data_IF_536645131313
#
_entry.id   IF_536645131313
#
_cell.length_a   1.000
_cell.length_b   1.000
_cell.length_c   1.000
_cell.angle_alpha   90.00
_cell.angle_beta   90.00
_cell.angle_gamma   90.00
#
_symmetry.space_group_name_H-M   'P 1'
#
loop_
_entity.id
_entity.type
_entity.pdbx_description
1 polymer ?
#
# COMPACT_ATOMS: atom_id res chain seq x y z
N UNK A 1 -51.73 -2.78 -49.96
CA UNK A 1 -51.00 -1.91 -49.25
C UNK A 1 -50.25 -2.00 -47.78
N UNK A 2 -50.99 -2.31 -46.40
CA UNK A 2 -50.73 -2.06 -45.32
C UNK A 2 -49.32 -2.92 -45.11
N UNK A 3 -49.25 -4.03 -45.59
CA UNK A 3 -48.39 -5.65 -45.40
C UNK A 3 -46.75 -4.67 -45.95
N UNK A 4 -46.85 -3.85 -47.38
CA UNK A 4 -45.55 -3.16 -47.82
C UNK A 4 -45.09 -2.64 -47.10
N UNK A 5 -46.20 -1.66 -46.45
CA UNK A 5 -45.25 -0.43 -45.62
C UNK A 5 -45.07 -0.67 -44.32
N UNK A 6 -45.40 -2.03 -43.76
CA UNK A 6 -44.46 -2.32 -42.52
C UNK A 6 -43.65 -3.13 -42.53
N UNK A 7 -43.23 -3.58 -44.25
CA UNK A 7 -42.37 -4.58 -44.33
C UNK A 7 -40.95 -3.35 -44.54
N UNK A 8 -41.87 -2.02 -45.16
CA UNK A 8 -40.56 -1.04 -45.55
C UNK A 8 -39.96 -0.19 -43.78
N UNK A 9 -40.58 -0.36 -42.89
CA UNK A 9 -40.61 0.03 -41.67
C UNK A 9 -39.49 -0.79 -41.03
N UNK A 10 -39.69 -2.49 -40.95
CA UNK A 10 -38.36 -3.12 -40.76
C UNK A 10 -37.21 -3.01 -41.39
N UNK A 11 -37.47 -2.99 -42.36
CA UNK A 11 -35.98 -2.50 -43.15
C UNK A 11 -35.27 -1.07 -42.87
N UNK A 12 -35.74 -0.22 -42.86
CA UNK A 12 -35.23 1.08 -42.54
C UNK A 12 -34.37 1.07 -40.49
N UNK A 13 -34.67 0.06 -39.85
CA UNK A 13 -34.56 0.28 -38.25
C UNK A 13 -33.31 -0.46 -38.22
N UNK A 14 -32.62 -1.12 -39.31
CA UNK A 14 -31.24 -1.89 -39.29
C UNK A 14 -30.17 -0.84 -39.16
N UNK A 15 -30.20 0.25 -39.46
CA UNK A 15 -28.90 1.11 -39.54
C UNK A 15 -28.40 1.83 -38.62
N UNK A 16 -29.37 2.44 -37.36
CA UNK A 16 -29.20 2.83 -36.21
C UNK A 16 -27.99 2.64 -35.54
N UNK A 17 -26.83 2.38 -36.32
CA UNK A 17 -25.04 2.17 -35.40
C UNK A 17 -24.80 3.34 -34.76
N UNK A 18 -25.06 3.57 -33.36
CA UNK A 18 -24.63 4.70 -32.47
C UNK A 18 -22.97 4.96 -32.98
N UNK A 19 -22.22 6.16 -33.58
CA UNK A 19 -21.08 5.72 -33.92
C UNK A 19 -20.34 6.96 -32.62
N UNK A 20 -20.53 6.58 -31.47
CA UNK A 20 -19.60 6.97 -30.45
C UNK A 20 -18.38 6.29 -30.12
N UNK A 21 -18.62 5.68 -30.52
CA UNK A 21 -17.05 4.92 -30.79
C UNK A 21 -15.98 5.08 -31.57
N UNK A 22 -16.24 4.89 -32.87
CA UNK A 22 -15.25 5.49 -33.81
C UNK A 22 -15.13 7.09 -33.74
N UNK A 23 -16.02 7.83 -33.42
CA UNK A 23 -15.10 9.20 -33.29
C UNK A 23 -13.72 9.11 -31.92
N UNK A 24 -13.80 8.77 -30.86
CA UNK A 24 -13.26 8.22 -29.95
C UNK A 24 -11.79 7.88 -30.29
N UNK A 25 -12.24 6.87 -31.31
CA UNK A 25 -10.27 6.02 -31.91
C UNK A 25 -9.95 6.74 -33.15
N UNK A 26 -10.77 7.54 -33.40
CA UNK A 26 -10.17 8.29 -34.66
C UNK A 26 -9.59 9.78 -33.98
N UNK A 27 -10.10 10.32 -33.48
CA UNK A 27 -9.15 11.40 -31.98
C UNK A 27 -8.09 10.70 -31.13
N UNK A 28 -8.04 9.46 -31.08
CA UNK A 28 -7.04 8.83 -30.04
C UNK A 28 -5.32 8.67 -30.97
N UNK A 29 -5.20 8.30 -32.55
CA UNK A 29 -4.48 8.03 -33.29
C UNK A 29 -3.88 8.79 -33.98
N UNK A 30 -4.10 9.94 -33.49
CA UNK A 30 -2.99 11.30 -33.75
C UNK A 30 -2.70 11.84 -32.52
N UNK A 31 -2.51 11.27 -31.30
CA UNK A 31 -2.46 11.72 -30.26
C UNK A 31 -1.75 10.44 -29.40
N UNK A 32 -0.32 10.02 -30.82
CA UNK A 32 0.53 9.72 -29.77
C UNK A 32 1.08 10.99 -28.79
N UNK A 33 1.03 10.92 -28.10
CA UNK A 33 1.68 11.83 -26.78
C UNK A 33 3.17 11.28 -27.58
N UNK A 34 3.23 12.50 -28.42
CA UNK A 34 4.96 13.04 -28.84
C UNK A 34 5.10 13.94 -27.54
N UNK A 35 5.65 12.86 -26.08
CA UNK A 35 6.72 13.90 -25.61
C UNK A 35 7.49 14.81 -26.32
N UNK A 36 7.23 16.00 -26.70
CA UNK A 36 7.60 17.35 -27.17
C UNK A 36 8.16 17.57 -25.76
N UNK A 37 9.55 17.70 -26.25
CA UNK A 37 10.41 18.63 -25.13
C UNK A 37 10.68 19.68 -24.55
N UNK A 38 9.46 19.95 -23.67
CA UNK A 38 9.27 20.86 -23.25
C UNK A 38 10.75 21.58 -22.89
N UNK A 39 11.17 22.80 -23.99
CA UNK A 39 12.66 23.11 -23.41
C UNK A 39 12.51 23.94 -22.01
N UNK A 40 13.12 23.41 -21.16
CA UNK A 40 13.64 23.73 -20.35
C UNK A 40 14.32 24.86 -19.52
N UNK A 41 13.33 25.91 -20.57
CA UNK A 41 14.67 26.91 -19.93
C UNK A 41 14.51 27.64 -18.70
N UNK A 42 16.31 26.99 -18.25
CA UNK A 42 16.52 26.65 -16.80
C UNK A 42 16.77 28.38 -16.47
N UNK A 43 16.39 29.46 -17.19
CA UNK A 43 16.29 30.83 -16.99
C UNK A 43 15.46 31.91 -17.75
N UNK A 44 14.70 32.60 -17.31
CA UNK A 44 14.40 34.01 -17.62
C UNK A 44 15.46 35.01 -18.18
N UNK A 45 15.33 35.86 -19.17
CA UNK A 45 15.80 37.08 -19.30
C UNK A 45 15.30 38.26 -19.62
N UNK A 46 14.68 38.97 -19.04
CA UNK A 46 14.42 40.67 -19.60
C UNK A 46 15.63 42.07 -19.98
N UNK A 47 15.08 42.38 -20.19
CA UNK A 47 16.05 43.66 -20.47
C UNK A 47 17.15 43.95 -19.83
N UNK A 48 17.03 43.84 -18.09
CA UNK A 48 17.95 44.35 -16.99
C UNK A 48 18.26 43.07 -16.09
N UNK A 49 17.50 41.62 -16.18
CA UNK A 49 18.21 40.72 -15.36
C UNK A 49 17.93 39.40 -15.69
N UNK A 50 19.30 38.17 -15.81
CA UNK A 50 18.84 36.71 -15.97
C UNK A 50 18.46 36.07 -14.92
N UNK A 51 17.89 35.40 -14.79
CA UNK A 51 16.90 34.50 -13.42
C UNK A 51 17.34 33.45 -13.76
N UNK A 52 18.30 32.40 -13.56
CA UNK A 52 18.74 31.26 -13.66
C UNK A 52 17.97 30.56 -12.62
N UNK A 53 17.37 28.88 -13.31
CA UNK A 53 16.72 28.16 -12.50
C UNK A 53 17.72 26.54 -11.96
N UNK A 54 18.35 26.24 -11.06
CA UNK A 54 19.12 25.26 -11.37
C UNK A 54 18.33 23.43 -10.44
N UNK A 55 17.80 23.13 -10.68
CA UNK A 55 17.64 21.63 -10.19
C UNK A 55 18.68 20.84 -9.55
N UNK A 56 19.16 20.11 -8.08
CA UNK A 56 20.10 19.83 -8.06
C UNK A 56 19.23 18.38 -7.25
N UNK A 57 19.65 17.32 -7.78
CA UNK A 57 19.59 15.98 -7.44
C UNK A 57 20.72 15.25 -6.37
N UNK A 58 20.55 15.19 -5.34
CA UNK A 58 21.43 14.90 -4.30
C UNK A 58 21.27 13.32 -3.43
N UNK A 59 21.93 12.15 -3.62
CA UNK A 59 21.88 11.10 -3.34
C UNK A 59 22.39 11.54 -2.23
N UNK A 60 21.89 10.92 -0.75
CA UNK A 60 22.34 10.67 0.98
C UNK A 60 22.09 9.64 0.94
N UNK A 61 23.04 8.70 2.16
CA UNK A 61 22.84 7.45 2.73
C UNK A 61 21.72 8.02 3.70
N UNK A 62 20.91 7.01 4.01
CA UNK A 62 19.77 7.53 5.65
C UNK A 62 21.23 7.17 6.72
N UNK A 63 20.96 7.71 7.74
CA UNK A 63 21.07 7.85 9.17
C UNK A 63 20.63 6.36 10.42
N UNK A 64 19.06 6.84 9.64
CA UNK A 64 18.63 6.06 10.42
C UNK A 64 17.51 4.86 9.81
N UNK A 65 16.86 3.83 9.85
CA UNK A 65 16.06 2.83 9.27
C UNK A 65 14.69 2.60 10.53
N UNK A 66 13.75 2.56 9.78
CA UNK A 66 12.58 1.99 10.70
C UNK A 66 11.89 1.22 9.95
N UNK A 67 12.02 -0.04 10.32
CA UNK A 67 11.37 -1.42 9.77
C UNK A 67 9.69 -1.43 10.98
N UNK A 68 8.92 -1.87 10.34
CA UNK A 68 7.20 -2.26 10.61
C UNK A 68 7.24 -2.98 10.15
N UNK A 69 6.50 -4.28 11.40
CA UNK A 69 5.98 -5.33 10.90
C UNK A 69 4.68 -5.52 11.44
N UNK A 70 4.08 -6.31 10.93
CA UNK A 70 2.57 -6.16 11.12
C UNK A 70 2.17 -7.78 11.88
N UNK A 71 1.14 -7.56 12.99
CA UNK A 71 1.23 -8.68 13.76
C UNK A 71 -0.31 -9.18 14.35
N UNK A 72 -1.30 -10.35 13.86
CA UNK A 72 -2.59 -10.16 14.16
C UNK A 72 -2.32 -11.74 14.94
N UNK A 73 -3.50 -12.02 16.00
CA UNK A 73 -3.87 -13.15 16.34
C UNK A 73 -5.70 -13.44 16.63
N UNK A 74 -5.66 -14.39 16.07
CA UNK A 74 -7.07 -14.86 16.04
C UNK A 74 -7.40 -15.92 17.58
N UNK A 75 -8.30 -15.33 18.21
CA UNK A 75 -8.77 -16.24 19.45
C UNK A 75 -10.14 -16.39 19.48
N UNK A 76 -11.30 -17.39 20.20
CA UNK A 76 -12.56 -17.57 20.83
C UNK A 76 -12.96 -16.25 21.72
N UNK A 77 -11.94 -16.08 22.61
CA UNK A 77 -12.02 -14.75 23.37
C UNK A 77 -11.04 -13.47 23.05
N UNK A 78 -11.48 -12.46 22.93
CA UNK A 78 -10.80 -10.28 22.98
C UNK A 78 -9.60 -11.05 24.25
N UNK A 79 -9.48 -11.96 25.21
CA UNK A 79 -8.55 -12.08 26.36
C UNK A 79 -7.17 -12.66 25.54
N UNK A 80 -7.67 -13.89 25.54
CA UNK A 80 -6.95 -15.18 24.83
C UNK A 80 -6.05 -14.80 23.44
N UNK A 81 -6.65 -13.98 22.72
CA UNK A 81 -5.98 -12.84 21.46
C UNK A 81 -4.66 -11.91 21.72
N UNK A 82 -5.22 -11.04 22.86
CA UNK A 82 -4.41 -9.98 23.31
C UNK A 82 -3.26 -10.83 24.32
N UNK A 83 -3.32 -11.88 24.82
CA UNK A 83 -2.19 -12.71 26.05
C UNK A 83 -1.20 -13.50 25.03
N UNK A 84 -2.06 -14.04 23.90
CA UNK A 84 -1.22 -14.75 22.64
C UNK A 84 -0.20 -13.79 22.04
N UNK A 85 -1.20 -12.48 21.61
CA UNK A 85 -0.14 -11.49 21.32
C UNK A 85 0.68 -10.79 21.45
N UNK A 86 0.59 -10.58 22.87
CA UNK A 86 1.46 -10.28 23.68
C UNK A 86 2.52 -11.15 24.20
N UNK A 87 2.11 -12.23 24.35
CA UNK A 87 3.50 -13.44 24.93
C UNK A 87 4.40 -13.50 23.51
N UNK A 88 3.90 -13.23 22.25
CA UNK A 88 4.69 -13.62 20.93
C UNK A 88 5.54 -12.22 21.06
N UNK A 89 4.98 -11.03 20.86
CA UNK A 89 5.66 -9.65 20.77
C UNK A 89 7.01 -9.58 21.81
N UNK A 90 6.84 -9.93 23.16
CA UNK A 90 7.52 -10.13 24.06
C UNK A 90 8.53 -11.01 24.00
N UNK A 91 8.70 -12.02 23.07
CA UNK A 91 9.52 -13.01 22.95
C UNK A 91 10.39 -12.59 22.17
N UNK A 92 9.83 -11.99 21.07
CA UNK A 92 10.63 -11.43 19.95
C UNK A 92 11.28 -10.50 20.50
N UNK A 93 10.87 -9.25 21.20
CA UNK A 93 11.56 -8.52 21.86
C UNK A 93 12.53 -8.48 22.77
N UNK A 94 13.13 -10.04 23.51
CA UNK A 94 13.81 -10.44 24.17
C UNK A 94 14.96 -10.67 23.32
N UNK A 95 14.60 -11.50 22.21
CA UNK A 95 15.38 -11.88 21.18
C UNK A 95 16.19 -10.68 20.58
N UNK A 96 15.68 -9.86 20.14
CA UNK A 96 15.71 -8.44 19.62
C UNK A 96 16.71 -7.93 20.66
N UNK A 97 16.91 -7.82 21.95
CA UNK A 97 17.64 -7.37 23.02
C UNK A 97 18.68 -7.88 22.81
N UNK A 98 19.06 -9.49 22.60
CA UNK A 98 19.94 -9.76 22.08
C UNK A 98 20.97 -9.88 21.02
N UNK A 99 20.38 -9.36 19.89
CA UNK A 99 20.93 -8.64 18.52
C UNK A 99 21.09 -7.12 19.08
N UNK A 100 21.43 -6.73 20.41
CA UNK A 100 21.79 -5.33 20.67
C UNK A 100 20.93 -4.22 20.37
N UNK A 101 19.70 -4.32 19.88
CA UNK A 101 18.65 -3.27 19.62
C UNK A 101 17.73 -3.17 21.38
N UNK A 102 18.08 -1.75 21.51
CA UNK A 102 17.51 -1.54 22.78
C UNK A 102 16.02 -1.36 22.76
N UNK A 103 15.25 -1.64 24.30
CA UNK A 103 13.80 -1.09 23.64
C UNK A 103 13.07 0.21 23.75
N UNK A 104 14.15 1.08 24.33
CA UNK A 104 13.77 2.75 23.72
C UNK A 104 13.51 2.43 22.35
N UNK A 105 14.19 1.69 21.52
CA UNK A 105 13.94 2.02 19.66
C UNK A 105 12.28 0.70 19.68
N UNK A 106 12.04 0.22 19.90
CA UNK A 106 10.85 -0.79 19.73
C UNK A 106 9.94 0.20 20.46
N UNK A 107 8.81 0.14 19.84
CA UNK A 107 7.16 0.47 19.76
C UNK A 107 6.34 -0.20 19.34
N UNK A 108 5.55 -0.60 20.30
CA UNK A 108 4.04 -1.60 19.95
C UNK A 108 3.33 -0.57 19.81
N UNK A 109 2.05 -0.61 18.70
CA UNK A 109 1.49 0.32 18.20
C UNK A 109 0.01 -0.52 18.25
N UNK A 110 -1.35 -0.25 18.50
CA UNK A 110 -2.37 -1.25 18.53
C UNK A 110 -2.79 -0.63 17.24
N UNK A 111 -3.49 -1.38 16.73
CA UNK A 111 -4.38 -1.08 15.62
C UNK A 111 -5.56 -1.19 15.53
N UNK A 112 -6.42 -2.63 15.92
CA UNK A 112 -7.48 -3.07 15.90
C UNK A 112 -7.85 -4.06 16.75
N UNK A 113 -8.71 -4.07 17.31
CA UNK A 113 -9.97 -5.56 18.00
C UNK A 113 -11.18 -5.37 17.21
N UNK A 114 -11.45 -6.74 16.51
CA UNK A 114 -12.56 -6.67 16.10
C UNK A 114 -12.94 -8.02 16.31
N UNK A 115 -14.57 -8.18 15.45
CA UNK A 115 -15.21 -9.70 15.68
C UNK A 115 -14.46 -10.38 14.41
N UNK A 116 -14.23 -11.81 14.13
CA UNK A 116 -14.41 -12.52 13.34
C UNK A 116 -15.48 -13.23 13.70
N UNK A 117 -15.92 -13.79 12.18
CA UNK A 117 -16.91 -14.38 11.70
C UNK A 117 -17.16 -15.50 10.67
N UNK A 118 -17.92 -16.38 10.82
CA UNK A 118 -17.62 -17.53 9.51
C UNK A 118 -18.70 -18.08 9.45
N UNK A 119 -19.04 -18.84 7.90
CA UNK A 119 -20.28 -19.32 8.03
C UNK A 119 -20.55 -20.54 8.14
N UNK A 120 -21.85 -20.84 8.89
CA UNK A 120 -22.04 -22.53 8.60
C UNK A 120 -22.82 -22.72 7.63
N UNK A 121 -22.72 -23.91 6.76
CA UNK A 121 -23.34 -23.56 5.37
C UNK A 121 -23.70 -25.21 5.75
N UNK A 122 -25.22 -25.29 4.98
CA UNK A 122 -25.98 -26.12 4.55
C UNK A 122 -26.15 -26.47 3.12
N UNK A 123 -25.27 -27.79 2.53
CA UNK A 123 -25.34 -28.41 1.24
C UNK A 123 -27.21 -28.26 0.97
N UNK A 124 -28.24 -28.81 1.78
CA UNK A 124 -29.15 -29.70 1.49
C UNK A 124 -29.66 -28.57 1.19
N UNK A 125 -29.77 -27.47 1.77
CA UNK A 125 -30.80 -26.24 1.93
C UNK A 125 -30.31 -25.01 1.13
N UNK A 126 -28.86 -25.69 0.67
CA UNK A 126 -28.26 -24.01 -0.60
C UNK A 126 -27.81 -22.82 0.46
N UNK A 127 -27.94 -23.05 2.18
CA UNK A 127 -27.85 -21.77 2.79
C UNK A 127 -26.59 -21.81 3.54
N UNK A 128 -26.44 -20.00 3.54
CA UNK A 128 -25.38 -19.90 4.73
C UNK A 128 -25.77 -19.07 5.70
N UNK A 129 -25.23 -19.21 6.43
CA UNK A 129 -25.86 -18.69 7.88
C UNK A 129 -24.40 -18.00 8.58
N UNK A 130 -24.33 -16.86 8.99
CA UNK A 130 -23.27 -15.91 9.70
C UNK A 130 -22.98 -16.77 11.15
N UNK A 131 -21.36 -16.90 11.75
CA UNK A 131 -21.39 -17.63 12.95
C UNK A 131 -20.31 -17.03 13.30
N UNK A 132 -20.33 -16.36 14.79
CA UNK A 132 -19.58 -15.83 15.62
C UNK A 132 -18.25 -16.85 15.74
N UNK A 133 -17.16 -16.68 15.31
CA UNK A 133 -15.98 -16.87 16.12
C UNK A 133 -15.05 -17.25 16.68
N UNK A 134 -14.91 -15.23 16.95
CA UNK A 134 -14.19 -15.03 17.88
C UNK A 134 -13.62 -13.58 17.85
N UNK A 135 -12.25 -13.07 18.07
CA UNK A 135 -11.81 -11.93 17.93
C UNK A 135 -10.57 -11.96 17.25
N UNK A 136 -10.03 -11.18 16.22
CA UNK A 136 -8.89 -10.63 15.93
C UNK A 136 -8.24 -9.20 16.40
N UNK A 137 -6.96 -9.89 17.42
CA UNK A 137 -6.48 -8.05 17.11
C UNK A 137 -5.13 -7.78 16.47
N UNK A 138 -4.74 -6.87 16.16
CA UNK A 138 -4.02 -6.18 15.11
C UNK A 138 -2.73 -5.08 16.02
N UNK A 139 -1.33 -5.29 15.89
CA UNK A 139 -0.41 -5.10 16.30
C UNK A 139 0.44 -4.58 14.95
N UNK A 140 1.09 -3.60 15.19
CA UNK A 140 2.77 -2.85 14.62
C UNK A 140 3.64 -3.00 15.62
N UNK A 141 4.41 -3.59 15.31
CA UNK A 141 5.69 -3.56 15.95
C UNK A 141 7.10 -2.75 14.74
N UNK A 142 7.05 -1.76 15.73
CA UNK A 142 8.07 -0.74 14.78
C UNK A 142 9.50 -0.81 15.50
N UNK A 143 10.57 -0.58 14.97
CA UNK A 143 11.74 -0.71 15.50
C UNK A 143 12.70 0.10 15.06
N UNK A 144 13.57 0.84 15.29
CA UNK A 144 14.59 1.95 15.07
C UNK A 144 15.77 1.26 15.34
N UNK A 145 16.55 1.62 13.66
CA UNK A 145 17.53 1.44 13.67
C UNK A 145 19.01 2.22 13.15
N UNK A 146 20.01 2.00 13.48
CA UNK A 146 21.11 3.03 12.56
C UNK A 146 21.87 2.11 11.41
N UNK A 147 21.87 0.68 12.09
CA UNK A 147 22.37 -0.54 11.24
C UNK A 147 22.19 -1.23 10.50
N UNK A 148 21.73 -1.12 8.61
CA UNK A 148 20.80 -1.52 7.75
C UNK A 148 21.66 -3.14 8.12
N UNK A 149 22.81 -3.02 7.91
CA UNK A 149 23.01 -4.67 8.04
C UNK A 149 22.03 -5.90 9.16
N UNK A 150 21.55 -4.88 10.07
CA UNK A 150 20.80 -5.85 10.66
C UNK A 150 19.21 -6.23 10.70
N UNK A 151 18.91 -5.49 9.61
CA UNK A 151 17.29 -5.76 8.81
C UNK A 151 17.02 -7.01 8.54
N UNK A 152 18.09 -7.70 8.00
CA UNK A 152 17.47 -8.66 7.28
C UNK A 152 17.46 -10.01 8.35
N UNK A 153 18.61 -10.00 9.34
CA UNK A 153 18.52 -10.64 10.62
C UNK A 153 17.51 -10.32 11.78
N UNK A 154 16.88 -9.57 11.72
CA UNK A 154 15.70 -9.19 12.53
C UNK A 154 14.58 -9.31 11.62
N UNK A 155 14.63 -9.44 10.34
CA UNK A 155 13.31 -10.18 9.97
C UNK A 155 13.71 -11.96 9.65
N UNK A 156 14.72 -12.10 9.50
CA UNK A 156 14.84 -13.80 9.82
C UNK A 156 14.69 -14.21 11.11
N UNK A 157 14.97 -13.71 12.29
CA UNK A 157 14.57 -14.03 13.56
C UNK A 157 12.79 -13.10 13.87
N UNK A 158 12.54 -12.28 13.43
CA UNK A 158 10.43 -12.35 12.93
C UNK A 158 10.23 -13.54 13.09
N UNK A 159 10.46 -14.25 11.92
CA UNK A 159 9.50 -15.37 11.27
C UNK A 159 9.63 -16.36 12.78
N UNK A 160 10.99 -16.73 13.23
CA UNK A 160 10.81 -17.79 14.32
C UNK A 160 9.51 -17.62 15.18
N UNK A 161 9.37 -16.19 15.74
CA UNK A 161 8.26 -15.80 15.86
C UNK A 161 6.58 -15.82 15.34
N UNK A 162 6.42 -16.38 14.58
CA UNK A 162 5.53 -16.36 13.48
C UNK A 162 5.20 -14.39 13.30
N UNK A 163 6.08 -13.56 12.88
CA UNK A 163 6.15 -12.35 12.94
C UNK A 163 6.54 -12.05 10.95
N UNK A 164 5.52 -12.80 10.05
CA UNK A 164 5.68 -12.29 8.97
C UNK A 164 5.69 -11.62 7.53
N UNK A 165 4.93 -10.71 8.61
CA UNK A 165 4.37 -9.22 7.57
C UNK A 165 5.25 -8.17 7.51
N UNK A 166 5.98 -7.20 6.83
CA UNK A 166 6.84 -6.66 7.24
C UNK A 166 5.87 -5.46 5.80
N UNK A 167 5.93 -4.57 6.53
CA UNK A 167 4.82 -4.10 6.66
C UNK A 167 5.65 -2.40 5.49
N UNK A 168 6.56 -2.01 6.55
CA UNK A 168 7.98 -1.54 5.28
C UNK A 168 9.26 -1.16 6.15
N UNK A 169 9.91 -0.54 5.47
CA UNK A 169 11.07 0.02 6.28
C UNK A 169 11.13 1.07 5.53
N UNK A 170 11.04 2.42 6.34
CA UNK A 170 11.51 3.75 6.40
C UNK A 170 13.30 4.03 6.34
N UNK A 171 13.42 4.88 5.85
CA UNK A 171 14.58 5.41 5.59
C UNK A 171 14.93 6.96 5.67
N UNK A 172 15.57 7.39 6.86
CA UNK A 172 15.49 8.91 7.42
C UNK A 172 16.72 9.19 7.61
N UNK A 173 17.03 10.74 7.75
CA UNK A 173 17.86 11.31 8.14
C UNK A 173 17.71 12.45 8.76
N UNK A 174 18.57 12.64 9.75
CA UNK A 174 18.11 13.28 11.23
C UNK A 174 18.51 14.57 10.95
N UNK A 175 18.83 15.17 9.99
CA UNK A 175 19.13 16.83 9.87
C UNK A 175 19.32 16.83 7.73
N UNK A 176 17.40 17.08 8.01
CA UNK A 176 17.26 17.01 6.50
C UNK A 176 17.88 19.14 5.98
N UNK A 177 17.67 19.81 7.02
CA UNK A 177 18.54 20.79 6.43
C UNK A 177 19.77 21.28 6.01
N UNK A 178 21.01 20.23 7.05
CA UNK A 178 21.99 20.16 6.33
C UNK A 178 22.64 19.89 5.02
N UNK A 179 21.40 18.98 4.67
CA UNK A 179 21.22 18.20 2.76
C UNK A 179 20.93 19.42 1.92
N UNK A 180 20.17 20.43 2.49
CA UNK A 180 19.64 21.21 1.17
C UNK A 180 20.84 22.64 1.50
N UNK A 181 21.97 22.57 2.12
CA UNK A 181 22.62 23.83 2.31
C UNK A 181 23.54 23.20 0.67
#
# INVERSE_FOLDING_TARGET
MKKILLILVVILSINVYSQHGGNQIYRNSRNYDRFVPQSISNFISTDSTVVFTANILLNEKADLYKITFGVNEEKVSLKEANEGINKRINSFEKKLSSLGIKKENIFIDFISQTKIYDFDIDESSKSSVQKFTGFEVKKNIIITLSDYSKIEDIISEASNFEIFDIIKVDYMNNDIEKIKQ
#
